data_IF_563573759200
#
_entry.id   IF_563573759200
#
_cell.length_a   1.000
_cell.length_b   1.000
_cell.length_c   1.000
_cell.angle_alpha   90.00
_cell.angle_beta   90.00
_cell.angle_gamma   90.00
#
_symmetry.space_group_name_H-M   'P 1'
#
loop_
_entity.id
_entity.type
_entity.pdbx_description
1 polymer ?
#
# COMPACT_ATOMS: atom_id res chain seq x y z
N UNK A 1 -8.31 5.59 -5.13
CA UNK A 1 -7.23 4.99 -5.33
C UNK A 1 -7.34 3.27 -5.56
N UNK A 2 -8.16 2.48 -4.77
CA UNK A 2 -8.69 1.37 -4.46
C UNK A 2 -8.84 0.95 -6.07
N UNK A 3 -10.02 1.63 -6.86
CA UNK A 3 -10.66 1.77 -8.42
C UNK A 3 -9.83 1.61 -8.82
N UNK A 4 -8.35 2.68 -8.90
CA UNK A 4 -7.58 3.09 -9.98
C UNK A 4 -6.68 1.84 -9.76
N UNK A 5 -6.40 1.27 -8.72
CA UNK A 5 -4.94 -0.19 -8.70
C UNK A 5 -6.10 -1.00 -9.15
N UNK A 6 -7.26 -1.41 -9.11
CA UNK A 6 -7.79 -2.77 -9.95
C UNK A 6 -8.63 -2.43 -10.86
N UNK A 7 -8.28 -1.51 -11.49
CA UNK A 7 -8.86 -0.91 -13.13
C UNK A 7 -7.27 -1.05 -13.48
N UNK A 8 -5.89 -1.40 -12.99
CA UNK A 8 -4.71 -2.02 -13.47
C UNK A 8 -4.52 -0.61 -14.42
N UNK A 9 -4.41 0.24 -14.34
CA UNK A 9 -4.20 2.00 -14.61
C UNK A 9 -2.25 2.03 -15.11
N UNK A 10 -1.30 1.44 -14.10
CA UNK A 10 -0.22 1.38 -14.17
C UNK A 10 0.67 0.10 -15.04
N UNK A 11 1.54 -0.20 -15.92
CA UNK A 11 2.08 -1.35 -15.94
C UNK A 11 3.59 -1.12 -15.34
N UNK A 12 3.91 -2.75 -14.51
CA UNK A 12 5.26 -3.09 -14.33
C UNK A 12 4.68 -3.10 -12.75
N UNK A 13 3.67 -3.04 -12.25
CA UNK A 13 3.58 -3.11 -10.75
C UNK A 13 3.23 -4.35 -10.50
N UNK A 14 3.52 -4.62 -9.41
CA UNK A 14 2.82 -5.61 -8.36
C UNK A 14 1.91 -5.54 -7.16
N UNK A 15 1.16 -6.10 -6.85
CA UNK A 15 -0.28 -5.72 -6.64
C UNK A 15 -0.18 -6.96 -5.45
N UNK A 16 -0.50 -7.11 -4.35
CA UNK A 16 -0.79 -7.84 -2.67
C UNK A 16 -2.14 -7.31 -2.19
N UNK A 17 -3.51 -8.08 -2.31
CA UNK A 17 -4.38 -7.97 -1.66
C UNK A 17 -3.64 -9.09 -0.17
N UNK A 18 -3.78 -8.66 0.92
CA UNK A 18 -3.63 -9.19 2.17
C UNK A 18 -5.14 -9.38 2.93
N UNK A 19 -5.38 -10.37 3.16
CA UNK A 19 -6.87 -10.86 4.00
C UNK A 19 -6.57 -11.33 5.04
N UNK A 20 -7.42 -11.84 5.26
CA UNK A 20 -7.29 -12.98 6.98
C UNK A 20 -8.77 -13.61 6.54
N UNK A 21 -9.08 -14.32 7.55
CA UNK A 21 -10.28 -15.29 8.11
C UNK A 21 -11.02 -14.48 8.01
N UNK A 22 -10.77 -13.21 8.68
CA UNK A 22 -11.95 -12.71 9.31
C UNK A 22 -12.79 -11.92 8.03
N UNK A 23 -11.97 -11.46 6.93
CA UNK A 23 -12.63 -11.34 5.49
C UNK A 23 -11.71 -11.78 4.36
N UNK A 24 -12.03 -12.55 3.26
CA UNK A 24 -11.47 -12.98 2.38
C UNK A 24 -11.28 -11.62 1.29
N UNK A 25 -9.80 -11.63 0.86
CA UNK A 25 -9.38 -10.76 -0.85
C UNK A 25 -10.00 -11.29 -1.68
N UNK A 26 -10.62 -12.99 -1.80
CA UNK A 26 -10.76 -13.32 -3.29
C UNK A 26 -11.82 -12.60 -4.16
N UNK A 27 -12.97 -12.19 -3.13
CA UNK A 27 -13.72 -11.30 -4.02
C UNK A 27 -13.21 -10.37 -5.06
N UNK A 28 -12.11 -9.21 -4.89
CA UNK A 28 -11.69 -8.59 -4.83
C UNK A 28 -10.69 -9.19 -6.08
N UNK A 29 -10.38 -10.08 -5.71
CA UNK A 29 -9.01 -10.69 -6.77
C UNK A 29 -10.40 -11.22 -8.57
N UNK A 30 -11.19 -11.98 -8.08
CA UNK A 30 -11.93 -11.91 -8.81
C UNK A 30 -12.46 -11.03 -9.92
N UNK A 31 -12.82 -9.94 -9.13
CA UNK A 31 -13.05 -8.28 -9.67
C UNK A 31 -11.82 -7.92 -10.60
N UNK A 32 -10.82 -7.85 -9.93
CA UNK A 32 -9.55 -7.58 -11.06
C UNK A 32 -9.70 -8.73 -12.28
N UNK A 33 -9.65 -9.51 -11.69
CA UNK A 33 -9.62 -10.48 -13.40
C UNK A 33 -10.32 -10.21 -14.16
N UNK A 34 -11.64 -9.96 -13.90
CA UNK A 34 -12.75 -9.39 -14.89
C UNK A 34 -12.22 -8.09 -15.53
N UNK A 35 -11.99 -7.00 -14.74
CA UNK A 35 -11.32 -5.80 -15.20
C UNK A 35 -10.41 -5.84 -16.63
N UNK A 36 -9.19 -6.73 -15.92
CA UNK A 36 -7.88 -7.49 -16.79
C UNK A 36 -8.84 -7.78 -18.12
N UNK A 37 -9.40 -8.50 -18.14
CA UNK A 37 -10.31 -9.47 -19.39
C UNK A 37 -11.13 -8.77 -20.34
N UNK A 38 -12.17 -7.73 -19.36
CA UNK A 38 -12.36 -6.10 -20.19
C UNK A 38 -11.46 -5.53 -20.91
N UNK A 39 -10.24 -5.65 -19.92
CA UNK A 39 -9.49 -4.83 -21.19
C UNK A 39 -8.88 -5.32 -22.62
N UNK A 40 -8.76 -6.58 -22.86
CA UNK A 40 -8.38 -7.30 -23.45
C UNK A 40 -7.09 -7.80 -23.10
N UNK A 41 -6.64 -8.02 -21.83
CA UNK A 41 -5.14 -8.78 -21.09
C UNK A 41 -5.49 -9.92 -21.38
N UNK A 42 -4.36 -10.50 -21.58
CA UNK A 42 -4.55 -12.23 -21.25
C UNK A 42 -3.97 -12.35 -19.65
N UNK A 43 -5.10 -12.94 -18.63
CA UNK A 43 -5.02 -13.20 -18.03
C UNK A 43 -4.78 -14.76 -17.40
N UNK A 44 -3.37 -14.81 -16.41
CA UNK A 44 -3.01 -16.33 -16.10
C UNK A 44 -3.18 -16.18 -15.09
N UNK A 45 -3.77 -17.18 -14.19
CA UNK A 45 -4.39 -17.42 -13.40
C UNK A 45 -3.60 -18.80 -12.92
N UNK A 46 -2.04 -18.45 -11.87
CA UNK A 46 -2.22 -19.92 -11.04
C UNK A 46 -2.99 -20.13 -9.49
N UNK A 47 -3.73 -21.27 -9.99
CA UNK A 47 -4.78 -21.36 -8.65
C UNK A 47 -4.15 -22.85 -8.22
N UNK A 48 -3.92 -22.61 -6.91
CA UNK A 48 -3.49 -23.21 -5.61
C UNK A 48 -4.44 -24.10 -4.67
N UNK A 49 -5.59 -23.08 -4.62
CA UNK A 49 -6.44 -22.96 -3.36
C UNK A 49 -8.24 -23.31 -3.97
N UNK A 50 -8.45 -22.67 -5.05
CA UNK A 50 -9.78 -23.02 -5.59
C UNK A 50 -10.01 -23.47 -7.02
N UNK A 51 -10.80 -24.00 -7.28
CA UNK A 51 -10.62 -25.09 -8.22
C UNK A 51 -11.17 -23.96 -9.59
N UNK A 52 -10.63 -23.89 -10.93
CA UNK A 52 -11.22 -23.43 -12.32
C UNK A 52 -12.23 -22.81 -12.14
N UNK A 53 -13.76 -23.82 -12.12
CA UNK A 53 -14.81 -23.53 -12.19
C UNK A 53 -15.37 -22.44 -11.80
N UNK A 54 -14.69 -22.33 -9.92
CA UNK A 54 -15.04 -21.92 -9.31
C UNK A 54 -14.40 -19.93 -9.37
N UNK A 55 -13.60 -20.06 -10.58
CA UNK A 55 -12.76 -18.56 -10.41
C UNK A 55 -13.09 -18.44 -11.65
N UNK A 56 -13.52 -19.07 -12.73
CA UNK A 56 -14.37 -18.82 -14.09
C UNK A 56 -16.27 -18.72 -13.56
N UNK A 57 -16.47 -18.96 -12.64
CA UNK A 57 -17.48 -18.99 -12.29
C UNK A 57 -18.02 -17.16 -12.50
N UNK A 58 -18.94 -16.68 -13.32
CA UNK A 58 -19.17 -15.06 -13.34
C UNK A 58 -17.85 -14.19 -14.09
N UNK A 59 -17.06 -14.55 -14.81
CA UNK A 59 -16.51 -14.18 -15.77
C UNK A 59 -16.99 -13.99 -16.78
N UNK A 60 -17.09 -13.12 -18.16
CA UNK A 60 -17.50 -12.57 -18.92
C UNK A 60 -17.35 -14.01 -19.82
N UNK A 61 -18.43 -14.44 -20.36
CA UNK A 61 -18.35 -15.58 -21.36
C UNK A 61 -17.58 -15.28 -22.69
N UNK A 62 -17.24 -13.90 -22.98
CA UNK A 62 -17.21 -13.16 -24.38
C UNK A 62 -15.49 -12.91 -24.11
N UNK A 63 -14.85 -13.44 -23.33
CA UNK A 63 -13.33 -13.20 -22.88
C UNK A 63 -12.26 -14.17 -22.21
N UNK A 64 -13.53 -15.32 -22.75
CA UNK A 64 -12.82 -17.01 -21.72
C UNK A 64 -11.76 -17.19 -22.95
N UNK A 65 -11.24 -16.46 -23.93
CA UNK A 65 -9.75 -16.79 -24.53
C UNK A 65 -8.69 -15.92 -24.37
N UNK A 66 -9.01 -15.26 -23.43
CA UNK A 66 -7.96 -14.74 -22.84
C UNK A 66 -7.56 -15.16 -21.33
N UNK A 67 -8.56 -15.85 -20.73
CA UNK A 67 -8.41 -16.40 -19.17
C UNK A 67 -7.65 -17.76 -19.20
N UNK A 68 -6.55 -17.89 -18.34
CA UNK A 68 -5.65 -18.94 -18.49
C UNK A 68 -5.28 -19.72 -17.46
N UNK A 69 -6.32 -20.46 -16.92
CA UNK A 69 -5.91 -21.48 -15.63
C UNK A 69 -5.01 -22.13 -15.79
N UNK A 70 -3.75 -22.46 -14.33
CA UNK A 70 -3.01 -23.43 -14.75
C UNK A 70 -3.17 -23.87 -13.10
N UNK A 71 -4.05 -24.96 -13.61
CA UNK A 71 -4.46 -26.09 -12.23
C UNK A 71 -2.98 -26.99 -11.32
N UNK A 72 -3.02 -26.17 -10.44
CA UNK A 72 -2.14 -26.90 -9.08
C UNK A 72 -3.04 -26.92 -8.11
N UNK A 73 -4.56 -26.73 -8.38
CA UNK A 73 -5.56 -26.98 -6.93
C UNK A 73 -5.71 -29.11 -7.12
N UNK A 74 -5.73 -29.51 -8.45
CA UNK A 74 -6.22 -30.60 -8.14
C UNK A 74 -4.95 -32.05 -7.74
N UNK A 75 -3.63 -30.92 -7.90
CA UNK A 75 -2.27 -31.95 -7.45
C UNK A 75 -0.96 -30.71 -7.56
N UNK A 76 -1.32 -30.60 -6.06
CA UNK A 76 -0.44 -29.24 -6.01
C UNK A 76 1.31 -29.47 -5.79
N UNK A 77 1.09 -30.67 -5.45
CA UNK A 77 2.83 -31.34 -4.80
C UNK A 77 3.28 -32.31 -6.42
N UNK A 78 2.43 -32.64 -7.37
CA UNK A 78 2.95 -33.31 -8.41
C UNK A 78 3.07 -34.93 -8.19
N UNK A 79 1.60 -35.56 -6.89
CA UNK A 79 1.74 -36.91 -6.36
C UNK A 79 1.20 -37.67 -7.65
N UNK A 80 -0.04 -37.15 -8.28
CA UNK A 80 -0.84 -37.96 -9.13
C UNK A 80 -0.11 -37.66 -10.55
N UNK A 81 0.71 -36.78 -10.97
CA UNK A 81 1.53 -36.21 -12.22
C UNK A 81 0.49 -36.22 -13.20
N UNK A 82 -0.66 -35.53 -12.91
CA UNK A 82 -1.77 -35.05 -13.32
C UNK A 82 -1.74 -33.67 -14.05
N UNK A 83 -1.22 -32.79 -13.16
CA UNK A 83 -1.03 -31.55 -13.33
C UNK A 83 0.02 -31.31 -14.43
N UNK A 84 -0.14 -30.27 -15.31
CA UNK A 84 1.02 -29.88 -15.63
C UNK A 84 1.59 -28.83 -15.23
N UNK A 85 1.11 -27.86 -14.37
CA UNK A 85 1.89 -26.99 -13.00
C UNK A 85 1.73 -27.41 -11.99
N UNK A 86 2.87 -26.98 -10.80
CA UNK A 86 2.41 -27.10 -9.56
C UNK A 86 3.24 -26.32 -8.61
N UNK A 87 2.86 -26.42 -7.12
CA UNK A 87 3.55 -25.33 -6.41
C UNK A 87 5.53 -25.09 -6.59
N UNK A 88 6.18 -26.53 -6.95
CA UNK A 88 7.41 -26.88 -7.33
C UNK A 88 7.81 -26.23 -8.53
N UNK A 89 7.10 -25.83 -9.65
CA UNK A 89 7.43 -24.52 -10.73
C UNK A 89 7.39 -23.21 -10.62
N UNK A 90 7.15 -22.92 -9.07
CA UNK A 90 6.89 -21.52 -8.86
C UNK A 90 8.44 -20.60 -9.29
N UNK A 91 8.70 -20.70 -10.14
CA UNK A 91 9.89 -20.06 -11.02
C UNK A 91 9.84 -18.97 -11.92
N UNK A 92 10.90 -18.29 -12.08
CA UNK A 92 10.31 -17.22 -12.99
C UNK A 92 10.69 -17.83 -14.60
N UNK A 93 11.43 -18.77 -14.80
CA UNK A 93 11.90 -19.31 -16.01
C UNK A 93 10.47 -20.04 -16.29
N UNK A 94 9.89 -21.32 -15.52
CA UNK A 94 8.30 -22.04 -15.17
C UNK A 94 7.68 -20.93 -16.26
N UNK A 95 7.59 -20.09 -15.18
CA UNK A 95 6.03 -19.07 -15.14
C UNK A 95 6.29 -18.31 -16.56
N UNK A 96 7.58 -17.63 -17.00
CA UNK A 96 7.49 -17.39 -18.26
C UNK A 96 7.30 -18.15 -19.52
N UNK A 97 7.52 -19.40 -19.33
CA UNK A 97 7.66 -20.48 -20.44
C UNK A 97 6.08 -20.56 -20.42
N UNK A 98 5.52 -20.96 -19.44
CA UNK A 98 4.05 -20.92 -19.17
C UNK A 98 2.95 -19.61 -20.27
N UNK A 99 3.89 -18.40 -19.97
CA UNK A 99 3.33 -17.46 -20.72
C UNK A 99 3.33 -17.32 -22.28
N UNK A 100 4.44 -18.16 -22.28
CA UNK A 100 4.97 -18.18 -23.78
C UNK A 100 4.27 -19.49 -24.70
N UNK A 101 3.61 -20.37 -24.18
CA UNK A 101 3.04 -21.42 -25.02
C UNK A 101 1.61 -20.60 -25.88
N UNK A 102 1.31 -19.67 -24.66
CA UNK A 102 -0.18 -19.27 -25.23
C UNK A 102 0.53 -17.66 -25.89
N UNK A 103 -0.50 -18.22 -27.34
CA UNK A 103 -0.08 -17.22 -28.66
C UNK A 103 -0.50 -15.81 -28.65
N UNK A 104 -1.22 -15.51 -27.81
CA UNK A 104 -2.42 -14.39 -27.97
C UNK A 104 -2.54 -13.11 -27.35
N UNK A 105 -1.42 -12.58 -27.16
CA UNK A 105 -1.62 -11.55 -25.37
C UNK A 105 -0.21 -10.68 -25.96
N UNK A 106 -1.39 -9.00 -25.87
CA UNK A 106 -1.02 -7.89 -26.31
C UNK A 106 0.27 -7.47 -25.11
N UNK A 107 -0.62 -7.97 -24.15
CA UNK A 107 0.05 -7.90 -22.52
C UNK A 107 -0.72 -8.93 -21.68
N UNK A 108 0.54 -9.86 -20.72
CA UNK A 108 0.16 -10.74 -19.56
C UNK A 108 0.19 -9.98 -18.29
N UNK A 109 -1.41 -10.58 -18.02
CA UNK A 109 -1.51 -10.33 -15.93
C UNK A 109 -1.23 -11.97 -15.63
N UNK A 110 -0.30 -12.11 -15.08
CA UNK A 110 -0.14 -12.61 -13.72
C UNK A 110 -0.48 -12.48 -12.83
N UNK A 111 -1.94 -13.60 -12.18
CA UNK A 111 -2.28 -13.63 -10.91
C UNK A 111 -2.03 -14.95 -10.51
N UNK A 112 -1.47 -14.40 -9.06
CA UNK A 112 -1.72 -15.60 -8.02
C UNK A 112 -2.63 -15.85 -6.78
N UNK A 113 -3.52 -16.67 -7.05
CA UNK A 113 -4.52 -16.66 -6.11
C UNK A 113 -4.30 -17.56 -4.87
N UNK A 114 -3.36 -17.79 -4.46
CA UNK A 114 -2.22 -17.49 -3.12
C UNK A 114 -1.24 -17.89 -3.37
N UNK A 115 -0.49 -16.70 -2.53
CA UNK A 115 0.90 -16.23 -2.35
C UNK A 115 1.44 -17.04 -0.99
N UNK A 116 0.49 -16.83 -0.22
CA UNK A 116 0.49 -17.85 1.12
C UNK A 116 0.80 -19.50 0.89
N UNK A 117 0.12 -20.32 0.15
CA UNK A 117 0.69 -21.49 -0.65
C UNK A 117 1.60 -21.55 -0.85
N UNK A 118 1.96 -20.88 -1.91
CA UNK A 118 3.45 -20.69 -2.70
C UNK A 118 4.37 -20.48 -1.39
N UNK A 119 4.64 -19.30 -0.24
CA UNK A 119 5.55 -19.45 0.74
C UNK A 119 4.96 -20.30 1.80
N UNK A 120 4.42 -21.62 1.86
CA UNK A 120 4.64 -22.92 2.62
C UNK A 120 5.22 -23.85 2.14
N UNK A 121 5.63 -23.40 0.87
CA UNK A 121 6.58 -24.43 0.30
C UNK A 121 7.83 -24.25 -0.72
N UNK A 122 7.89 -22.69 -0.11
CA UNK A 122 9.55 -22.60 -0.50
C UNK A 122 9.61 -21.48 0.07
N UNK A 123 11.45 -22.01 0.25
CA UNK A 123 11.65 -20.23 1.27
C UNK A 123 11.41 -19.17 0.47
N UNK A 124 10.80 -18.28 2.20
CA UNK A 124 10.31 -16.84 1.65
C UNK A 124 11.15 -15.70 0.59
N UNK A 125 12.81 -15.94 0.58
CA UNK A 125 13.63 -15.08 0.32
C UNK A 125 13.57 -15.97 -1.28
N UNK A 126 13.15 -17.32 -1.40
CA UNK A 126 13.72 -17.54 -2.82
C UNK A 126 12.35 -16.89 -3.83
N UNK A 127 11.26 -16.61 -3.00
CA UNK A 127 9.49 -16.56 -3.71
C UNK A 127 9.92 -15.11 -4.01
N UNK A 128 10.57 -14.33 -2.91
CA UNK A 128 10.35 -12.47 -3.02
C UNK A 128 11.89 -12.48 -4.36
N UNK A 129 12.84 -13.45 -5.06
CA UNK A 129 13.44 -13.26 -5.83
C UNK A 129 12.64 -13.69 -7.02
N UNK A 130 12.39 -14.65 -7.19
CA UNK A 130 11.48 -15.34 -8.76
C UNK A 130 10.37 -14.15 -8.58
N UNK A 131 9.60 -13.50 -7.35
CA UNK A 131 8.90 -12.21 -7.78
C UNK A 131 9.49 -11.10 -8.30
N UNK A 132 10.60 -10.89 -7.77
CA UNK A 132 11.09 -9.93 -8.60
C UNK A 132 12.22 -9.64 -10.10
N UNK A 133 12.10 -11.30 -10.10
CA UNK A 133 12.58 -11.61 -11.76
C UNK A 133 11.62 -11.63 -12.69
N UNK A 134 10.51 -11.85 -12.04
CA UNK A 134 9.59 -11.85 -12.78
C UNK A 134 8.53 -10.21 -13.04
N UNK A 135 8.73 -9.68 -12.49
CA UNK A 135 8.77 -8.61 -12.54
C UNK A 135 9.93 -7.38 -13.32
N UNK A 136 10.67 -7.79 -13.00
CA UNK A 136 11.77 -7.11 -14.03
C UNK A 136 12.02 -8.24 -15.37
N UNK A 137 11.32 -9.01 -15.55
CA UNK A 137 11.32 -9.31 -17.30
C UNK A 137 9.88 -8.81 -17.96
N UNK A 138 10.53 -8.96 -19.15
CA UNK A 138 8.91 -8.25 -20.13
C UNK A 138 7.91 -9.14 -20.52
N UNK A 139 7.69 -10.52 -19.80
CA UNK A 139 6.82 -11.66 -19.93
C UNK A 139 5.35 -10.98 -19.28
N UNK A 140 5.76 -10.09 -18.17
CA UNK A 140 4.44 -9.81 -17.41
C UNK A 140 4.71 -8.51 -17.11
N UNK A 141 3.27 -8.34 -17.61
CA UNK A 141 2.82 -6.54 -17.55
C UNK A 141 2.45 -6.42 -16.08
N UNK A 142 2.23 -7.31 -15.03
CA UNK A 142 1.37 -7.27 -13.52
C UNK A 142 1.24 -8.31 -12.76
N UNK A 143 1.80 -8.43 -11.97
CA UNK A 143 1.18 -9.61 -10.56
C UNK A 143 0.81 -9.05 -10.08
N UNK A 144 -0.16 -10.03 -9.73
CA UNK A 144 -1.14 -9.56 -8.43
C UNK A 144 -1.59 -11.05 -7.74
N UNK A 145 -1.34 -10.80 -6.38
CA UNK A 145 -1.31 -11.92 -5.89
C UNK A 145 -2.22 -11.83 -4.23
N UNK A 146 -2.61 -12.59 -3.70
CA UNK A 146 -3.49 -12.99 -2.73
C UNK A 146 -2.64 -13.30 -1.79
N UNK A 147 -2.46 -12.85 -0.30
CA UNK A 147 -1.70 -13.50 1.10
C UNK A 147 -2.55 -13.64 1.79
N UNK A 148 -3.03 -14.76 2.35
CA UNK A 148 -3.53 -14.41 3.77
C UNK A 148 -2.74 -14.60 4.99
N UNK A 149 -2.70 -13.35 5.56
CA UNK A 149 -2.13 -12.70 7.07
C UNK A 149 -1.88 -13.56 8.32
N UNK A 150 -2.90 -14.34 8.04
CA UNK A 150 -3.30 -15.40 9.62
C UNK A 150 -2.22 -16.46 9.25
N UNK A 151 -1.36 -16.95 8.19
CA UNK A 151 -0.40 -18.28 7.52
C UNK A 151 0.85 -17.88 8.20
N UNK A 152 1.37 -16.66 8.22
CA UNK A 152 2.38 -16.01 8.25
C UNK A 152 3.31 -14.96 9.59
N UNK A 153 4.46 -15.28 9.65
CA UNK A 153 4.80 -14.62 11.01
C UNK A 153 5.02 -12.65 9.95
N UNK A 154 5.11 -11.95 11.14
CA UNK A 154 5.37 -10.39 10.04
C UNK A 154 6.50 -9.95 9.68
N UNK A 155 7.41 -10.82 9.70
CA UNK A 155 8.72 -10.94 8.95
C UNK A 155 8.32 -11.27 7.10
N UNK A 156 7.65 -12.18 7.35
CA UNK A 156 7.42 -12.83 6.06
C UNK A 156 5.95 -11.96 5.39
N UNK A 157 5.10 -11.27 6.08
CA UNK A 157 4.10 -10.64 5.38
C UNK A 157 4.91 -9.20 4.58
N UNK A 158 5.36 -8.56 5.63
CA UNK A 158 6.35 -7.02 5.68
C UNK A 158 7.50 -7.49 4.14
N UNK A 159 8.11 -8.72 4.15
CA UNK A 159 8.89 -9.18 3.23
C UNK A 159 8.61 -8.82 1.51
N UNK A 160 7.44 -9.43 1.62
CA UNK A 160 6.26 -9.45 0.15
C UNK A 160 5.68 -8.09 0.56
N UNK A 161 5.26 -7.17 0.84
CA UNK A 161 4.99 -6.13 0.96
C UNK A 161 5.58 -5.09 0.30
N UNK A 162 6.72 -4.76 0.66
CA UNK A 162 8.04 -4.17 0.84
C UNK A 162 8.15 -4.62 -0.90
N UNK A 163 8.39 -5.67 -1.47
CA UNK A 163 8.30 -6.09 -2.77
C UNK A 163 6.98 -5.62 -3.58
N UNK A 164 5.88 -5.23 -3.22
CA UNK A 164 4.52 -4.86 -3.90
C UNK A 164 5.29 -3.62 -4.06
N UNK A 165 4.73 -2.81 -5.53
CA UNK A 165 4.23 -1.94 -5.91
C UNK A 165 2.70 -0.99 -5.08
N UNK A 166 1.82 -1.93 -4.72
CA UNK A 166 0.54 -1.46 -4.26
C UNK A 166 0.50 -2.68 -3.31
N UNK A 167 -0.11 -2.77 -2.12
CA UNK A 167 -0.35 -3.28 -0.74
C UNK A 167 -1.59 -2.57 -0.64
N UNK A 168 -2.94 -3.96 -0.95
CA UNK A 168 -4.65 -4.01 -0.42
C UNK A 168 -4.68 -4.11 1.19
N UNK A 169 -5.05 -3.92 2.24
CA UNK A 169 -5.21 -4.74 3.09
C UNK A 169 -7.04 -4.84 3.48
N UNK A 170 -7.40 -5.92 3.41
CA UNK A 170 -8.99 -5.65 3.78
C UNK A 170 -9.27 -6.35 5.38
N UNK A 171 -10.30 -5.74 5.55
CA UNK A 171 -11.26 -5.85 6.84
C UNK A 171 -12.75 -6.00 6.77
N UNK A 172 -13.00 -6.55 7.55
CA UNK A 172 -14.41 -6.31 7.79
C UNK A 172 -15.10 -5.32 8.51
N UNK A 173 -16.24 -4.75 8.29
CA UNK A 173 -16.66 -3.35 9.42
C UNK A 173 -17.98 -4.04 9.92
N UNK A 174 -17.83 -3.48 11.64
CA UNK A 174 -18.83 -4.41 12.05
C UNK A 174 -20.70 -4.08 10.90
N UNK A 175 -20.93 -3.64 10.38
CA UNK A 175 -22.15 -3.42 10.00
C UNK A 175 -22.74 -3.79 8.96
N UNK A 176 -22.23 -5.44 8.24
CA UNK A 176 -21.94 -6.26 7.33
C UNK A 176 -22.10 -5.79 6.08
N UNK A 177 -22.32 -4.57 6.06
CA UNK A 177 -22.58 -4.01 4.40
C UNK A 177 -21.39 -3.60 3.57
N UNK A 178 -20.69 -3.08 4.38
CA UNK A 178 -19.07 -2.72 3.95
C UNK A 178 -17.91 -3.17 4.22
N UNK A 179 -16.67 -3.30 3.49
CA UNK A 179 -15.75 -3.62 4.55
C UNK A 179 -14.37 -2.57 4.14
N UNK A 180 -13.79 -2.28 4.72
CA UNK A 180 -12.48 -1.30 4.46
C UNK A 180 -11.47 -1.97 3.74
N UNK A 181 -10.84 -1.15 2.49
CA UNK A 181 -9.35 -1.25 2.19
C UNK A 181 -8.78 0.04 2.57
N UNK A 182 -7.72 -0.56 3.04
CA UNK A 182 -6.01 -0.29 3.55
C UNK A 182 -5.40 -0.06 2.52
N UNK A 183 -5.22 0.58 1.54
CA UNK A 183 -4.12 0.94 0.45
C UNK A 183 -3.09 1.48 0.31
N UNK A 184 -1.87 1.26 0.57
CA UNK A 184 -0.86 1.75 0.34
C UNK A 184 0.01 1.67 -1.13
N UNK A 185 0.39 2.51 -1.95
CA UNK A 185 1.08 2.74 -3.19
C UNK A 185 2.10 3.32 -2.88
N UNK A 186 3.17 2.76 -3.91
CA UNK A 186 4.19 3.33 -3.89
C UNK A 186 4.66 3.57 -5.60
N UNK A 187 4.93 5.44 -5.47
CA UNK A 187 5.15 5.47 -7.25
C UNK A 187 6.97 5.33 -7.06
N UNK A 188 7.15 5.31 -8.63
CA UNK A 188 8.45 5.41 -8.96
C UNK A 188 9.08 6.52 -8.66
N UNK A 189 9.02 7.61 -8.42
CA UNK A 189 9.53 8.39 -7.89
C UNK A 189 9.68 8.21 -6.02
N UNK A 190 9.83 7.31 -5.52
CA UNK A 190 9.69 6.78 -3.93
C UNK A 190 8.50 7.33 -3.24
N UNK A 191 7.91 7.94 -3.94
CA UNK A 191 6.66 8.80 -2.94
C UNK A 191 5.33 7.84 -2.52
N UNK A 192 5.60 7.33 -1.12
CA UNK A 192 4.41 6.31 -0.51
C UNK A 192 2.86 7.25 -0.42
N UNK A 193 2.07 6.92 -1.15
CA UNK A 193 0.66 7.48 -0.91
C UNK A 193 -0.16 6.26 0.03
N UNK A 194 -1.07 6.55 0.92
CA UNK A 194 -2.02 5.97 1.73
C UNK A 194 -3.33 6.62 1.42
N UNK A 195 -4.22 5.13 1.62
CA UNK A 195 -5.47 5.69 1.53
C UNK A 195 -6.71 4.61 1.94
N UNK A 196 -7.22 4.86 2.79
CA UNK A 196 -8.34 4.18 3.43
C UNK A 196 -9.81 4.44 3.04
N UNK A 197 -10.28 3.28 1.79
CA UNK A 197 -11.69 3.34 1.35
C UNK A 197 -12.44 2.26 2.28
N UNK A 198 -13.85 2.78 2.05
CA UNK A 198 -15.54 1.96 2.47
C UNK A 198 -15.57 1.50 1.48
N UNK A 199 -15.77 -0.11 1.17
CA UNK A 199 -15.83 -0.43 -0.46
C UNK A 199 -17.04 -1.69 -0.09
N UNK A 200 -18.26 -1.86 -0.90
CA UNK A 200 -18.96 -3.45 -0.77
C UNK A 200 -18.58 -3.60 -2.68
N UNK A 201 -18.73 -5.09 -2.41
CA UNK A 201 -18.80 -5.84 -3.93
C UNK A 201 -19.43 -6.50 -4.05
N UNK A 202 -20.73 -6.63 -4.95
CA UNK A 202 -22.02 -7.27 -5.11
C UNK A 202 -21.55 -8.49 -5.64
N UNK A 203 -22.47 -9.44 -5.64
CA UNK A 203 -22.29 -11.17 -6.45
C UNK A 203 -21.86 -10.67 -7.97
N UNK A 204 -22.50 -9.86 -8.40
CA UNK A 204 -22.13 -9.41 -9.89
C UNK A 204 -21.11 -8.66 -10.41
N UNK A 205 -19.95 -8.87 -9.28
CA UNK A 205 -18.65 -8.03 -9.64
C UNK A 205 -18.78 -6.72 -9.77
N UNK A 206 -19.90 -5.68 -9.13
CA UNK A 206 -19.79 -4.50 -9.29
C UNK A 206 -19.40 -4.08 -8.03
N UNK A 207 -18.24 -3.47 -8.05
CA UNK A 207 -17.46 -2.35 -7.02
C UNK A 207 -18.22 -1.21 -6.74
N UNK A 208 -18.73 -1.00 -5.36
CA UNK A 208 -19.19 0.69 -4.81
C UNK A 208 -17.91 0.72 -4.43
N UNK A 209 -17.34 2.30 -3.85
CA UNK A 209 -16.53 2.67 -3.28
C UNK A 209 -17.31 3.65 -2.75
N UNK A 210 -17.32 3.95 -1.37
CA UNK A 210 -18.03 5.28 -0.36
C UNK A 210 -16.96 6.14 0.12
N UNK A 211 -17.05 6.66 0.10
CA UNK A 211 -15.83 8.10 1.28
C UNK A 211 -16.90 7.56 2.82
N UNK A 212 -16.30 7.61 3.67
CA UNK A 212 -16.62 6.96 4.86
C UNK A 212 -18.02 6.83 5.63
N UNK A 213 -18.78 6.07 5.74
CA UNK A 213 -20.44 5.98 5.60
C UNK A 213 -20.69 6.92 6.87
N UNK A 214 -21.38 8.02 5.94
CA UNK A 214 -22.15 9.06 7.68
C UNK A 214 -22.86 7.82 8.63
N UNK A 215 -22.26 7.74 9.21
CA UNK A 215 -23.16 7.48 10.91
C UNK A 215 -24.08 8.27 10.80
N UNK A 216 -25.49 8.75 10.47
CA UNK A 216 -26.60 9.41 11.67
C UNK A 216 -27.63 9.31 10.02
N UNK A 217 -28.64 7.82 10.39
CA UNK A 217 -29.83 8.08 9.67
C UNK A 217 -30.53 8.72 10.74
N UNK A 218 -31.32 9.40 10.06
CA UNK A 218 -32.66 10.44 10.27
C UNK A 218 -33.31 9.74 11.67
N UNK A 219 -33.00 10.60 12.83
CA UNK A 219 -33.99 10.90 13.83
C UNK A 219 -34.41 12.04 14.06
N UNK A 220 -35.53 12.41 13.90
CA UNK A 220 -36.28 13.80 14.01
C UNK A 220 -35.64 15.06 14.52
N UNK A 221 -35.28 16.31 13.55
CA UNK A 221 -35.87 17.33 14.76
C UNK A 221 -35.90 17.74 16.18
N UNK A 222 -34.84 17.87 16.75
CA UNK A 222 -34.72 18.99 17.91
C UNK A 222 -33.42 19.59 18.05
N UNK A 223 -33.50 20.75 17.64
CA UNK A 223 -32.48 22.25 18.48
C UNK A 223 -31.05 21.90 18.95
N UNK A 224 -30.18 21.93 18.01
CA UNK A 224 -28.93 22.89 18.87
C UNK A 224 -28.24 23.01 20.11
N UNK A 225 -26.69 22.49 20.07
CA UNK A 225 -26.05 23.13 20.36
C UNK A 225 -24.68 22.02 20.56
N UNK A 226 -23.69 22.36 19.52
CA UNK A 226 -22.33 21.12 19.44
C UNK A 226 -21.49 21.87 20.64
N UNK A 227 -21.73 21.43 21.59
CA UNK A 227 -20.35 21.38 22.73
C UNK A 227 -19.14 20.95 21.22
N UNK A 228 -18.39 21.62 21.14
CA UNK A 228 -17.01 21.03 20.65
C UNK A 228 -16.19 20.55 21.96
N UNK A 229 -15.94 19.41 21.57
CA UNK A 229 -15.06 17.98 22.66
C UNK A 229 -13.92 18.38 22.28
N UNK A 230 -13.19 19.19 23.79
CA UNK A 230 -11.47 19.92 23.46
C UNK A 230 -11.23 18.04 23.27
N UNK A 231 -10.18 18.25 21.95
CA UNK A 231 -9.32 17.15 21.61
C UNK A 231 -7.87 16.90 22.78
N UNK A 232 -8.31 17.82 23.58
CA UNK A 232 -7.23 17.73 24.88
C UNK A 232 -7.29 17.19 26.08
N UNK A 233 -8.95 16.37 26.15
CA UNK A 233 -9.76 15.71 27.49
C UNK A 233 -9.22 14.47 27.33
N UNK A 234 -8.69 13.49 26.67
CA UNK A 234 -8.14 12.15 26.81
C UNK A 234 -7.01 11.63 27.45
N UNK A 235 -6.16 12.80 27.82
CA UNK A 235 -4.81 12.66 27.65
C UNK A 235 -4.70 12.07 29.21
N UNK A 236 -3.51 10.99 29.62
CA UNK A 236 -3.51 10.70 31.02
C UNK A 236 -2.45 11.85 31.58
N UNK A 237 -2.21 12.79 30.92
CA UNK A 237 -1.27 14.23 31.61
C UNK A 237 -1.41 15.33 31.01
N UNK A 238 -2.00 16.16 31.96
CA UNK A 238 -2.74 17.69 31.36
C UNK A 238 -1.35 18.56 30.56
N UNK A 239 -1.40 18.95 29.32
CA UNK A 239 -1.30 19.54 28.03
C UNK A 239 -1.41 21.12 28.83
N UNK A 240 -2.29 21.45 29.59
CA UNK A 240 -2.48 23.05 29.70
C UNK A 240 -2.13 23.14 30.90
N UNK A 241 -0.73 24.18 30.50
CA UNK A 241 -0.70 25.38 31.64
C UNK A 241 -1.48 25.45 32.70
N UNK A 242 -1.76 25.41 34.01
CA UNK A 242 -2.77 26.23 34.69
C UNK A 242 -2.07 27.77 35.02
N UNK A 243 -2.83 28.31 35.06
CA UNK A 243 -2.52 30.37 35.16
C UNK A 243 -1.60 30.26 36.20
N UNK A 244 -1.38 29.81 37.38
CA UNK A 244 -0.37 29.70 38.21
C UNK A 244 0.77 28.86 37.78
N UNK A 245 1.23 27.97 36.32
CA UNK A 245 2.31 27.43 35.90
C UNK A 245 2.78 28.32 34.51
N UNK A 246 1.72 28.94 34.28
CA UNK A 246 1.98 29.82 33.15
C UNK A 246 2.81 30.84 33.16
N UNK A 247 2.35 31.97 34.78
CA UNK A 247 3.10 32.84 35.07
C UNK A 247 4.32 32.70 35.77
N UNK A 248 4.35 31.43 36.16
CA UNK A 248 6.36 30.80 36.59
C UNK A 248 6.66 30.92 35.21
N UNK A 249 6.44 30.05 34.07
CA UNK A 249 7.09 30.08 33.24
C UNK A 249 7.50 31.25 32.90
N UNK A 250 6.77 32.30 32.74
CA UNK A 250 6.78 33.60 32.24
C UNK A 250 8.25 34.44 32.75
N UNK A 251 7.77 34.07 34.36
CA UNK A 251 8.80 34.64 35.45
C UNK A 251 10.10 33.96 35.39
N UNK A 252 10.44 32.52 35.02
CA UNK A 252 11.99 32.03 34.93
C UNK A 252 12.30 33.08 33.94
N UNK A 253 13.75 33.87 34.06
CA UNK A 253 14.68 34.24 33.45
C UNK A 253 15.66 32.78 32.69
N UNK A 254 15.34 33.16 31.39
CA UNK A 254 16.47 32.37 30.30
C UNK A 254 17.84 32.04 30.66
N UNK A 255 18.45 31.19 31.00
CA UNK A 255 20.39 31.25 30.85
C UNK A 255 21.05 32.36 30.04
N UNK A 256 20.43 31.98 28.84
CA UNK A 256 21.29 32.40 27.94
C UNK A 256 20.51 33.65 26.84
N UNK A 257 19.33 34.14 27.22
CA UNK A 257 18.67 35.20 26.80
C UNK A 257 19.05 36.60 27.35
N UNK A 258 20.30 37.57 26.85
CA UNK A 258 20.21 38.61 27.66
C UNK A 258 19.26 39.86 27.21
N UNK A 259 18.80 40.37 28.36
CA UNK A 259 18.24 41.90 27.97
C UNK A 259 18.80 42.68 26.74
N UNK A 260 17.97 43.30 26.32
CA UNK A 260 18.73 44.10 24.78
C UNK A 260 18.98 45.36 25.82
N UNK A 261 19.25 45.44 26.68
CA UNK A 261 20.57 46.73 27.60
C UNK A 261 22.09 45.52 27.14
N UNK A 262 21.39 44.11 27.91
CA UNK A 262 22.82 43.70 27.88
C UNK A 262 23.13 43.25 26.76
N UNK A 263 22.66 42.93 25.58
CA UNK A 263 22.75 42.96 24.00
C UNK A 263 23.62 43.74 23.65
N UNK A 264 23.28 45.06 23.62
CA UNK A 264 23.40 46.53 23.34
C UNK A 264 24.69 46.89 23.72
N UNK A 265 25.19 46.41 25.14
CA UNK A 265 26.12 46.75 26.01
C UNK A 265 26.91 45.71 25.69
N UNK A 266 27.20 44.83 25.37
CA UNK A 266 28.19 43.65 24.74
C UNK A 266 28.21 43.94 23.00
N UNK A 267 27.25 44.22 22.14
CA UNK A 267 28.01 44.74 20.94
C UNK A 267 27.96 46.20 20.68
N UNK A 268 28.10 46.77 22.02
CA UNK A 268 28.91 48.20 21.53
C UNK A 268 30.63 47.42 21.54
N UNK A 269 30.84 48.45 20.64
CA UNK A 269 32.63 48.60 20.32
C UNK A 269 33.35 48.66 21.65
N UNK A 270 33.73 47.68 22.61
CA UNK A 270 34.90 48.32 23.13
C UNK A 270 36.14 48.48 22.06
N UNK A 271 36.76 48.98 22.70
CA UNK A 271 38.27 49.55 21.86
C UNK A 271 38.92 48.46 21.51
N UNK A 272 38.81 46.80 21.32
CA UNK A 272 38.82 46.14 20.66
C UNK A 272 38.39 45.53 19.10
N UNK A 273 38.91 45.60 18.49
CA UNK A 273 38.46 45.20 17.01
C UNK A 273 38.63 43.71 16.81
N UNK A 274 37.49 43.32 17.14
CA UNK A 274 37.80 41.58 16.97
C UNK A 274 36.97 41.18 15.31
N UNK A 275 37.54 41.66 14.61
CA UNK A 275 37.58 41.12 13.23
C UNK A 275 37.70 39.64 13.16
N UNK A 276 36.28 39.16 12.83
CA UNK A 276 36.26 38.00 12.62
C UNK A 276 36.54 37.57 11.06
N UNK A 277 37.95 37.25 10.41
CA UNK A 277 38.20 36.99 9.20
C UNK A 277 37.61 35.86 8.64
N UNK A 278 36.89 35.73 8.47
CA UNK A 278 36.82 34.49 7.00
C UNK A 278 37.35 33.85 5.80
N UNK A 279 38.34 32.83 5.78
CA UNK A 279 38.93 32.76 4.58
C UNK A 279 38.28 31.33 4.20
N UNK A 280 37.74 31.21 2.79
CA UNK A 280 37.05 29.90 2.52
C UNK A 280 38.22 28.89 2.02
N UNK A 281 37.45 27.99 2.13
CA UNK A 281 38.39 26.50 2.23
C UNK A 281 37.97 26.07 0.94
N UNK A 282 39.09 25.58 0.48
CA UNK A 282 39.15 25.10 -1.32
C UNK A 282 37.81 23.78 -1.42
N UNK A 283 37.15 22.88 -0.49
CA UNK A 283 35.69 22.54 -0.01
C UNK A 283 34.84 23.80 0.23
N UNK A 284 34.81 24.71 0.52
CA UNK A 284 33.46 25.93 0.95
C UNK A 284 32.86 25.77 -0.76
N UNK A 285 31.71 24.80 -0.59
CA UNK A 285 30.84 24.73 -1.44
C UNK A 285 29.99 26.13 -1.91
N UNK A 286 29.97 26.99 -2.62
CA UNK A 286 29.01 28.11 -3.13
C UNK A 286 28.07 27.62 -3.41
N UNK A 287 26.92 27.05 -2.62
CA UNK A 287 25.67 26.64 -2.67
C UNK A 287 24.77 28.05 -2.95
N UNK A 288 24.70 28.19 -4.73
CA UNK A 288 24.07 29.13 -5.55
C UNK A 288 22.42 28.83 -5.36
N UNK A 289 21.81 27.72 -4.38
CA UNK A 289 20.61 27.91 -4.38
C UNK A 289 20.04 28.11 -2.72
N UNK A 290 19.97 29.78 -3.22
CA UNK A 290 19.36 30.65 -1.76
C UNK A 290 17.84 29.49 -1.66
N UNK A 291 17.59 28.56 -0.76
CA UNK A 291 16.55 27.99 0.02
C UNK A 291 15.38 28.77 -0.06
N UNK A 292 15.88 30.30 0.44
CA UNK A 292 14.28 31.43 0.54
C UNK A 292 13.92 32.20 -0.93
N UNK A 293 14.60 31.96 -1.99
CA UNK A 293 14.24 32.98 -2.78
C UNK A 293 13.05 32.36 -3.85
N UNK A 294 12.28 31.34 -3.37
CA UNK A 294 10.87 30.53 -3.36
C UNK A 294 9.91 31.06 -2.87
N UNK A 295 9.94 31.91 -1.47
CA UNK A 295 9.61 32.20 -0.63
C UNK A 295 9.03 33.89 -0.65
N UNK A 296 7.71 33.76 -1.41
CA UNK A 296 7.05 35.02 -1.32
C UNK A 296 6.69 35.26 0.22
N UNK A 297 7.28 36.58 0.66
CA UNK A 297 6.89 37.17 2.26
C UNK A 297 6.75 38.45 2.11
#
# INVERSE_FOLDING_TARGET
MLSEVLQGTEPGGFVIIRDSVCYSGRPLLKYYINCALKRGEAVHVLGFEVPEHDFSAKLDSSCLNLFHFHNAYSDPLGWTRQSLFTVKHFSATDITKLLQETQHAKASVLVIDSLSFVVRHHDPVAVCQELQKLRKGSSVRMIFGLLHMDLHQQGVIGALSHLASTVISVTPVNNARYAVANTTHRKKSGKVMQKEEFFSLTEDLTLSIESKPNKFGNVQTDLHTESEVDPMSNLTFNLRLSEVEREAKEKVALPFVFSEKKKSALLRQGQGSGRVMYEPDANDDFDEEDPDDDLDV
#
